data_IF_628255665871
#
_entry.id   IF_628255665871
#
_cell.length_a   1.000
_cell.length_b   1.000
_cell.length_c   1.000
_cell.angle_alpha   90.00
_cell.angle_beta   90.00
_cell.angle_gamma   90.00
#
_symmetry.space_group_name_H-M   'P 1'
#
loop_
_entity.id
_entity.type
_entity.pdbx_description
1 polymer ?
#
# COMPACT_ATOMS: atom_id res chain seq x y z
N UNK A 1 8.46 2.10 -25.70
CA UNK A 1 8.01 3.27 -25.22
C UNK A 1 8.63 4.66 -24.78
N UNK A 2 8.47 5.71 -24.87
CA UNK A 2 8.85 6.90 -24.08
C UNK A 2 9.37 6.85 -22.59
N UNK A 3 10.82 6.14 -22.31
CA UNK A 3 11.30 6.09 -20.38
C UNK A 3 10.63 7.37 -19.69
N UNK A 4 10.37 8.41 -20.23
CA UNK A 4 10.30 9.64 -19.58
C UNK A 4 8.39 9.55 -19.36
N UNK A 5 8.04 9.07 -19.98
CA UNK A 5 6.48 8.97 -20.08
C UNK A 5 5.82 7.72 -18.99
N UNK A 6 6.14 6.67 -19.05
CA UNK A 6 6.78 5.91 -17.86
C UNK A 6 6.93 6.16 -16.66
N UNK A 7 8.18 6.71 -16.06
CA UNK A 7 8.78 7.65 -15.70
C UNK A 7 7.46 8.60 -14.54
N UNK A 8 7.08 9.34 -15.59
CA UNK A 8 6.22 10.18 -14.88
C UNK A 8 4.85 9.71 -14.78
N UNK A 9 4.20 8.55 -15.47
CA UNK A 9 3.13 7.87 -15.22
C UNK A 9 3.47 6.76 -13.75
N UNK A 10 4.38 6.12 -13.40
CA UNK A 10 4.49 5.74 -12.44
C UNK A 10 4.60 6.43 -11.16
N UNK A 11 5.33 7.67 -11.13
CA UNK A 11 5.56 8.83 -10.09
C UNK A 11 4.56 9.43 -10.01
N UNK A 12 3.56 9.81 -10.61
CA UNK A 12 2.09 9.99 -10.46
C UNK A 12 1.32 8.68 -9.63
N UNK A 13 1.25 7.77 -10.07
CA UNK A 13 0.99 6.95 -9.66
C UNK A 13 1.19 6.59 -8.52
N UNK A 14 1.97 6.37 -7.68
CA UNK A 14 2.61 6.29 -6.66
C UNK A 14 2.18 7.46 -5.19
N UNK A 15 2.33 8.80 -5.76
CA UNK A 15 1.65 10.14 -5.22
C UNK A 15 0.02 9.93 -5.15
N UNK A 16 -0.62 9.32 -6.18
CA UNK A 16 -2.29 9.17 -6.46
C UNK A 16 -2.64 7.76 -5.04
N UNK A 17 -1.58 6.53 -5.12
CA UNK A 17 -1.89 5.96 -4.24
C UNK A 17 -1.48 6.32 -2.71
N UNK A 18 -0.53 6.75 -2.45
CA UNK A 18 -0.94 7.94 -0.96
C UNK A 18 -1.61 9.00 -0.54
N UNK A 19 -2.21 9.57 -1.48
CA UNK A 19 -2.88 10.44 -0.90
C UNK A 19 -4.38 9.55 -0.68
N UNK A 20 -4.38 8.42 -1.46
CA UNK A 20 -6.01 8.01 -1.60
C UNK A 20 -5.69 6.64 -0.24
N UNK A 21 -4.56 5.95 -0.37
CA UNK A 21 -4.51 5.48 0.94
C UNK A 21 -4.87 6.04 2.31
N UNK A 22 -3.74 6.90 2.20
CA UNK A 22 -3.90 7.63 3.45
C UNK A 22 -5.03 8.17 4.06
N UNK A 23 -5.92 8.98 2.89
CA UNK A 23 -7.16 9.67 3.15
C UNK A 23 -7.87 8.26 3.91
N UNK A 24 -8.41 7.12 3.24
CA UNK A 24 -8.98 5.90 2.99
C UNK A 24 -8.26 5.05 5.02
N UNK A 25 -7.21 5.28 5.34
CA UNK A 25 -6.45 4.77 6.35
C UNK A 25 -6.97 5.73 7.38
N UNK A 26 -6.89 6.93 7.36
CA UNK A 26 -7.02 7.93 8.99
C UNK A 26 -8.48 8.49 8.76
N UNK A 27 -9.03 8.83 7.99
CA UNK A 27 -10.01 9.33 7.81
C UNK A 27 -11.72 8.26 7.48
N UNK A 28 -11.21 7.10 7.29
CA UNK A 28 -12.35 5.69 7.00
C UNK A 28 -12.25 4.90 8.16
N UNK A 29 -11.08 4.09 7.98
CA UNK A 29 -11.07 2.78 9.25
C UNK A 29 -10.85 3.29 10.24
N UNK A 30 -9.89 4.28 10.47
CA UNK A 30 -9.58 4.98 12.03
C UNK A 30 -10.80 5.35 12.79
N UNK A 31 -12.09 5.85 12.03
CA UNK A 31 -13.08 6.40 12.49
C UNK A 31 -14.14 5.22 13.05
N UNK A 32 -14.26 4.15 11.82
CA UNK A 32 -14.99 3.04 11.77
C UNK A 32 -14.27 2.01 13.36
N UNK A 33 -13.23 2.19 13.21
CA UNK A 33 -12.37 1.45 14.37
C UNK A 33 -13.27 2.33 15.72
N UNK A 34 -13.05 3.61 15.99
CA UNK A 34 -13.36 4.13 16.96
C UNK A 34 -14.57 4.48 17.41
N UNK A 35 -15.44 4.67 16.73
CA UNK A 35 -17.21 4.66 16.40
C UNK A 35 -17.75 4.14 15.23
N UNK A 36 -18.27 2.75 15.40
CA UNK A 36 -18.14 2.24 13.79
C UNK A 36 -20.02 2.81 13.91
N UNK A 37 -20.54 2.67 14.70
CA UNK A 37 -22.25 2.94 14.18
C UNK A 37 -21.86 4.36 13.94
N UNK A 38 -22.07 5.16 15.03
CA UNK A 38 -21.91 6.52 14.97
C UNK A 38 -21.20 7.22 13.79
N UNK A 39 -19.52 6.67 12.87
CA UNK A 39 -19.49 6.69 12.39
C UNK A 39 -20.36 6.53 10.83
N UNK A 40 -21.03 5.40 11.15
CA UNK A 40 -21.69 4.88 9.84
C UNK A 40 -22.96 5.73 9.43
N UNK A 41 -23.53 6.10 11.05
CA UNK A 41 -24.67 6.81 10.69
C UNK A 41 -24.52 8.42 10.04
N UNK A 42 -23.63 9.03 10.67
CA UNK A 42 -23.17 10.55 10.93
C UNK A 42 -22.39 10.95 9.46
N UNK A 43 -21.56 10.16 9.04
CA UNK A 43 -20.70 10.08 8.37
C UNK A 43 -20.46 8.88 7.16
N UNK A 44 -21.60 8.36 6.54
CA UNK A 44 -22.06 7.65 5.39
C UNK A 44 -20.99 7.90 4.20
N UNK A 45 -21.34 9.20 4.06
CA UNK A 45 -20.64 9.44 2.64
C UNK A 45 -19.30 8.86 2.61
N UNK A 46 -18.81 9.59 3.88
CA UNK A 46 -17.27 9.65 4.07
C UNK A 46 -16.52 8.33 3.81
N UNK A 47 -17.31 7.53 4.71
CA UNK A 47 -17.29 5.84 4.43
C UNK A 47 -17.37 5.71 2.90
N UNK A 48 -18.56 5.93 2.30
CA UNK A 48 -18.13 5.21 0.87
C UNK A 48 -17.14 6.04 -0.02
N UNK A 49 -16.65 7.42 -0.13
CA UNK A 49 -15.21 8.04 -0.72
C UNK A 49 -14.36 6.71 0.21
N UNK A 50 -14.13 6.78 1.23
CA UNK A 50 -12.75 5.91 1.49
C UNK A 50 -13.16 4.61 0.59
N UNK A 51 -14.20 3.77 0.57
CA UNK A 51 -14.24 2.48 0.01
C UNK A 51 -13.40 3.03 -2.17
N UNK A 52 -14.05 3.75 -2.63
CA UNK A 52 -13.60 4.53 -3.64
C UNK A 52 -12.05 4.44 -3.64
N UNK A 53 -11.38 5.42 -2.65
CA UNK A 53 -10.42 5.83 -2.57
C UNK A 53 -9.45 4.09 -2.61
N UNK A 54 -9.86 3.54 -2.16
CA UNK A 54 -9.01 2.16 -1.90
C UNK A 54 -9.36 1.45 -3.23
N UNK A 55 -10.32 1.37 -4.13
CA UNK A 55 -10.47 0.93 -5.15
C UNK A 55 -9.52 1.84 -6.49
N UNK A 56 -9.64 2.80 -5.95
CA UNK A 56 -8.36 3.85 -6.85
C UNK A 56 -7.46 3.43 -6.46
N UNK A 57 -6.88 3.39 -5.03
CA UNK A 57 -5.12 2.16 -4.60
C UNK A 57 -4.36 1.29 -5.39
N UNK A 58 -6.35 0.47 -5.59
CA UNK A 58 -5.73 -0.84 -5.94
C UNK A 58 -5.00 -0.41 -7.69
N UNK A 59 -5.88 0.13 -8.33
CA UNK A 59 -6.18 0.25 -9.52
C UNK A 59 -4.76 1.11 -10.10
N UNK A 60 -4.96 1.98 -9.35
CA UNK A 60 -3.23 2.65 -9.68
C UNK A 60 -2.01 1.59 -8.76
N UNK A 61 -2.15 1.01 -8.85
CA UNK A 61 -1.31 0.02 -8.23
C UNK A 61 -0.87 -1.41 -9.51
N UNK A 62 -2.11 -1.30 -9.95
CA UNK A 62 -1.62 -2.09 -11.27
C UNK A 62 -1.24 -1.39 -12.30
N UNK A 63 -1.37 0.27 -12.57
CA UNK A 63 -0.88 0.79 -13.56
C UNK A 63 0.57 1.38 -13.23
N UNK A 64 1.12 1.37 -11.82
CA UNK A 64 2.44 1.36 -11.22
C UNK A 64 3.23 -0.28 -11.83
N UNK A 65 2.65 -1.42 -11.28
CA UNK A 65 3.56 -2.15 -11.75
C UNK A 65 3.61 -1.90 -13.32
N UNK A 66 2.88 -2.26 -14.26
CA UNK A 66 2.85 -2.04 -15.27
C UNK A 66 4.11 -0.98 -15.96
N UNK A 67 3.71 -0.23 -15.41
CA UNK A 67 5.02 1.33 -15.77
C UNK A 67 6.44 0.53 -15.20
N UNK A 68 6.94 0.34 -14.07
CA UNK A 68 7.51 -0.33 -13.48
C UNK A 68 8.44 -1.64 -14.60
N UNK A 69 7.48 -2.64 -14.80
CA UNK A 69 7.80 -3.61 -15.59
C UNK A 69 8.47 -3.31 -16.92
N UNK A 70 7.64 -2.24 -17.72
CA UNK A 70 8.19 -1.76 -18.48
C UNK A 70 9.38 -1.20 -18.65
N UNK A 71 9.77 -0.37 -17.82
CA UNK A 71 10.75 0.88 -17.25
C UNK A 71 11.92 -0.35 -17.05
N UNK A 72 11.82 -1.68 -16.65
CA UNK A 72 12.81 -2.53 -16.19
C UNK A 72 13.16 -4.01 -16.53
N UNK A 73 12.32 -3.91 -17.77
CA UNK A 73 11.71 -5.54 -18.18
C UNK A 73 13.49 -6.26 -18.53
N UNK A 74 14.26 -5.20 -18.80
CA UNK A 74 15.83 -6.94 -18.95
C UNK A 74 16.18 -7.08 -17.93
N UNK A 75 15.91 -6.60 -16.63
CA UNK A 75 16.14 -7.20 -15.22
C UNK A 75 15.82 -8.74 -14.89
N UNK A 76 16.48 -9.49 -14.56
CA UNK A 76 15.87 -11.16 -14.24
C UNK A 76 15.09 -10.88 -13.17
N UNK A 77 14.94 -9.98 -12.16
CA UNK A 77 13.77 -9.80 -11.32
C UNK A 77 12.49 -9.06 -11.68
N UNK A 78 12.76 -8.36 -12.64
CA UNK A 78 11.67 -7.52 -12.70
C UNK A 78 10.16 -8.36 -12.57
N UNK A 79 10.09 -9.64 -13.60
CA UNK A 79 8.41 -10.46 -13.59
C UNK A 79 8.20 -11.00 -11.95
N UNK A 80 9.21 -11.23 -11.29
CA UNK A 80 9.09 -11.42 -10.38
C UNK A 80 8.39 -10.76 -9.04
N UNK A 81 9.44 -9.14 -9.45
CA UNK A 81 8.68 -8.51 -8.75
C UNK A 81 7.47 -7.66 -9.16
N UNK A 82 7.21 -7.67 -10.16
CA UNK A 82 5.89 -7.08 -10.74
C UNK A 82 4.86 -8.18 -10.15
N UNK A 83 4.82 -9.61 -10.21
CA UNK A 83 4.24 -10.69 -9.85
C UNK A 83 3.57 -10.14 -8.62
N UNK A 84 4.98 -10.03 -7.63
CA UNK A 84 4.70 -9.84 -5.95
C UNK A 84 3.75 -8.29 -6.04
N UNK A 85 3.92 -7.55 -6.80
CA UNK A 85 2.89 -6.03 -6.88
C UNK A 85 1.44 -6.40 -7.02
N UNK A 86 1.51 -7.48 -8.36
CA UNK A 86 0.46 -7.64 -8.46
C UNK A 86 -0.79 -8.58 -7.45
N UNK A 87 0.20 -9.34 -6.99
CA UNK A 87 -0.26 -9.74 -5.75
C UNK A 87 -1.09 -9.53 -4.74
N UNK A 88 -0.10 -8.32 -4.54
CA UNK A 88 -0.42 -7.14 -3.79
C UNK A 88 -1.79 -6.41 -4.38
N UNK A 89 -2.00 -5.65 -5.13
CA UNK A 89 -2.61 -5.23 -5.87
C UNK A 89 -4.81 -5.80 -5.89
N UNK A 90 -4.32 -7.21 -5.97
CA UNK A 90 -5.26 -8.03 -6.16
C UNK A 90 -5.81 -8.74 -5.09
N UNK A 91 -5.05 -9.11 -3.62
CA UNK A 91 -5.42 -9.26 -2.47
C UNK A 91 -6.04 -7.87 -2.06
N UNK A 92 -5.54 -6.47 -1.97
CA UNK A 92 -6.18 -5.79 -1.51
C UNK A 92 -7.22 -4.68 -2.53
N UNK A 93 -7.25 -5.09 -3.62
CA UNK A 93 -8.85 -5.04 -4.28
C UNK A 93 -10.06 -5.88 -3.41
N UNK A 94 -9.38 -6.88 -3.59
CA UNK A 94 -10.36 -7.98 -2.59
C UNK A 94 -10.70 -7.58 -1.76
N UNK A 95 -9.68 -7.29 -0.35
CA UNK A 95 -9.95 -6.76 0.75
C UNK A 95 -11.18 -5.52 0.77
N UNK A 96 -11.49 -4.81 -0.15
CA UNK A 96 -12.46 -3.77 0.00
C UNK A 96 -13.54 -4.43 0.06
N UNK A 97 -13.62 -5.29 -0.43
CA UNK A 97 -15.38 -5.82 -0.71
C UNK A 97 -16.31 -6.40 0.75
N UNK A 98 -15.07 -6.39 2.20
CA UNK A 98 -15.77 -6.25 3.32
C UNK A 98 -16.05 -4.52 3.68
N UNK A 99 -15.73 -3.61 3.00
CA UNK A 99 -16.25 -2.62 3.65
C UNK A 99 -17.70 -2.38 3.43
N UNK A 100 -18.19 -2.11 2.08
CA UNK A 100 -19.63 -2.62 1.92
C UNK A 100 -20.43 -3.55 2.79
N UNK A 101 -20.13 -4.34 3.32
CA UNK A 101 -20.50 -4.93 4.43
C UNK A 101 -20.36 -4.47 5.62
N UNK A 102 -19.16 -3.86 6.13
CA UNK A 102 -19.65 -3.30 7.21
C UNK A 102 -20.57 -2.05 7.15
N UNK A 103 -20.49 -1.08 6.07
CA UNK A 103 -21.94 -0.17 5.96
C UNK A 103 -23.42 -1.04 6.06
N UNK A 104 -23.32 -1.96 5.76
CA UNK A 104 -25.07 -3.12 6.13
C UNK A 104 -24.75 -3.81 7.44
N UNK A 105 -23.48 -3.44 8.17
CA UNK A 105 -23.89 -4.07 9.64
C UNK A 105 -24.74 -3.20 10.42
N UNK A 106 -25.45 -3.74 11.48
CA UNK A 106 -26.64 -3.04 12.16
C UNK A 106 -26.00 -3.00 14.03
N UNK A 107 -24.88 -3.82 14.43
CA UNK A 107 -24.12 -4.02 15.24
C UNK A 107 -22.95 -3.21 14.99
N UNK A 108 -22.08 -2.55 16.41
CA UNK A 108 -20.95 -2.20 16.37
C UNK A 108 -19.88 -3.40 15.77
N UNK A 109 -20.05 -4.85 16.61
CA UNK A 109 -19.38 -5.83 16.59
C UNK A 109 -19.54 -6.13 14.76
N UNK A 110 -20.67 -6.03 14.68
CA UNK A 110 -20.53 -6.55 13.02
C UNK A 110 -19.86 -5.63 12.03
N UNK A 111 -19.63 -4.42 12.20
CA UNK A 111 -18.85 -2.95 11.45
C UNK A 111 -17.36 -3.93 12.11
N UNK A 112 -17.48 -3.88 12.87
CA UNK A 112 -15.35 -4.23 14.03
C UNK A 112 -15.06 -5.39 12.68
N UNK A 113 -15.64 -6.32 13.01
CA UNK A 113 -15.28 -8.13 12.19
C UNK A 113 -15.58 -7.43 10.47
N UNK A 114 -15.94 -6.94 9.99
CA UNK A 114 -15.88 -7.07 8.76
C UNK A 114 -14.60 -5.80 8.63
N UNK A 115 -14.27 -4.71 9.20
CA UNK A 115 -13.04 -3.76 9.01
C UNK A 115 -11.33 -4.76 9.46
N UNK A 116 -12.03 -6.08 10.55
CA UNK A 116 -11.10 -6.38 11.22
C UNK A 116 -10.40 -7.51 9.55
N UNK A 117 -11.34 -8.01 9.02
CA UNK A 117 -11.41 -9.10 8.02
C UNK A 117 -10.93 -8.14 6.61
N UNK A 118 -11.12 -6.66 6.38
CA UNK A 118 -10.11 -5.97 5.93
C UNK A 118 -9.00 -5.67 5.97
N UNK A 119 -8.33 -5.05 7.23
CA UNK A 119 -7.24 -5.17 7.82
C UNK A 119 -6.41 -6.48 7.45
N UNK A 120 -6.89 -7.56 8.17
CA UNK A 120 -6.05 -8.54 7.75
C UNK A 120 -5.66 -9.29 6.48
N UNK A 121 -6.72 -9.12 5.23
CA UNK A 121 -6.36 -8.98 3.75
C UNK A 121 -5.11 -7.94 3.50
N UNK A 122 -5.48 -6.81 4.23
CA UNK A 122 -4.80 -5.83 3.47
C UNK A 122 -3.31 -6.09 4.06
N UNK A 123 -2.86 -6.75 5.66
CA UNK A 123 -1.84 -6.92 6.19
C UNK A 123 -1.00 -8.41 5.13
N UNK A 124 -1.53 -9.56 4.63
CA UNK A 124 -1.72 -10.12 3.62
C UNK A 124 -0.87 -9.55 2.32
N UNK A 125 -1.43 -8.46 2.00
CA UNK A 125 -1.04 -7.83 0.96
C UNK A 125 0.34 -7.07 0.96
N UNK A 126 0.38 -6.88 2.03
CA UNK A 126 1.54 -5.75 2.12
C UNK A 126 2.54 -6.70 2.31
N UNK A 127 2.84 -7.86 3.14
CA UNK A 127 3.58 -9.47 3.11
C UNK A 127 4.41 -9.29 1.60
N UNK A 128 3.56 -9.25 0.56
CA UNK A 128 4.13 -9.73 -1.08
C UNK A 128 4.36 -8.36 -1.14
N UNK A 129 3.98 -6.91 -0.60
CA UNK A 129 4.36 -5.74 -1.32
C UNK A 129 5.80 -5.67 -0.71
N UNK A 130 6.24 -6.03 0.74
CA UNK A 130 7.38 -5.56 1.63
C UNK A 130 8.78 -6.65 0.00
N UNK A 131 8.18 -7.84 0.41
CA UNK A 131 8.90 -8.52 -0.98
C UNK A 131 9.14 -8.11 -2.39
N UNK A 132 8.18 -7.24 -2.70
CA UNK A 132 8.42 -6.76 -3.82
C UNK A 132 9.36 -5.52 -4.27
N UNK A 133 9.21 -4.35 -2.73
CA UNK A 133 10.28 -3.47 -2.79
C UNK A 133 11.55 -3.84 -2.32
N UNK A 134 12.21 -5.12 -1.82
CA UNK A 134 12.99 -5.77 -1.68
C UNK A 134 13.66 -5.55 -3.17
N UNK A 135 13.14 -6.56 -3.92
CA UNK A 135 13.61 -6.50 -5.66
C UNK A 135 13.60 -5.48 -6.02
N UNK A 136 12.49 -4.31 -6.17
CA UNK A 136 12.83 -3.27 -6.60
C UNK A 136 14.21 -2.84 -6.32
N UNK A 137 14.44 -2.52 -5.49
CA UNK A 137 15.39 -1.96 -4.50
C UNK A 137 17.42 -2.84 -5.27
N UNK A 138 17.17 -3.59 -5.81
CA UNK A 138 17.83 -4.84 -6.65
C UNK A 138 17.54 -4.07 -7.82
N UNK A 139 16.66 -3.14 -8.60
CA UNK A 139 16.38 -3.60 -10.01
C UNK A 139 16.99 -2.30 -10.13
N UNK A 140 16.14 -0.84 -9.56
CA UNK A 140 16.26 0.71 -10.02
C UNK A 140 17.58 0.95 -9.70
N UNK A 141 17.80 1.75 -10.86
CA UNK A 141 19.45 2.17 -10.87
C UNK A 141 18.97 3.58 -10.20
N UNK A 142 18.62 3.96 -8.71
CA UNK A 142 18.46 5.48 -8.72
C UNK A 142 19.97 5.14 -7.05
N UNK A 143 19.46 6.30 -6.61
CA UNK A 143 20.67 6.77 -5.71
C UNK A 143 20.43 5.74 -4.36
N UNK A 144 21.68 5.27 -4.09
CA UNK A 144 22.06 4.06 -3.15
C UNK A 144 20.66 4.09 -1.52
N UNK A 145 20.80 5.40 -0.81
CA UNK A 145 20.04 5.77 0.17
C UNK A 145 18.76 5.60 -0.12
N UNK A 146 17.94 5.56 -1.32
CA UNK A 146 16.56 5.40 -1.47
C UNK A 146 16.59 3.60 -1.37
N UNK A 147 17.53 3.27 -2.03
CA UNK A 147 17.48 1.96 -2.55
C UNK A 147 17.41 1.19 -1.07
N UNK A 148 18.41 1.76 0.13
CA UNK A 148 18.55 1.37 1.64
C UNK A 148 17.14 1.20 2.27
N UNK A 149 16.39 2.31 1.57
CA UNK A 149 15.36 3.07 3.16
C UNK A 149 14.06 1.46 2.36
N UNK A 150 13.76 1.58 1.03
CA UNK A 150 13.19 0.66 0.09
C UNK A 150 13.00 -0.85 0.85
N UNK A 151 14.37 -1.29 0.98
CA UNK A 151 14.64 -2.42 1.33
C UNK A 151 14.33 -2.58 2.75
N UNK A 152 14.54 -1.76 3.89
CA UNK A 152 14.62 -1.46 4.96
C UNK A 152 12.74 -1.22 4.97
N UNK A 153 12.17 -0.89 4.32
CA UNK A 153 10.54 -0.65 4.34
C UNK A 153 10.18 -2.11 4.09
N UNK A 154 10.34 -3.01 3.43
CA UNK A 154 9.81 -4.04 2.19
C UNK A 154 10.30 -5.32 3.43
N UNK A 155 11.42 -5.10 4.59
CA UNK A 155 11.45 -6.15 5.10
C UNK A 155 10.53 -5.79 6.22
N UNK A 156 10.56 -4.85 6.85
CA UNK A 156 9.40 -4.26 7.91
C UNK A 156 7.97 -4.53 7.43
N UNK A 157 7.77 -4.15 6.41
CA UNK A 157 6.35 -4.46 5.84
C UNK A 157 6.06 -6.44 6.39
N UNK A 158 6.63 -6.99 6.05
CA UNK A 158 6.88 -8.47 6.26
C UNK A 158 6.80 -8.90 7.53
N UNK A 159 8.18 -8.17 8.47
CA UNK A 159 7.80 -8.29 9.64
C UNK A 159 7.02 -8.22 10.57
N UNK A 160 6.09 -7.26 10.20
CA UNK A 160 5.08 -6.32 10.89
C UNK A 160 3.65 -7.27 10.63
N UNK A 161 3.46 -7.16 9.25
CA UNK A 161 2.37 -8.74 9.07
C UNK A 161 2.63 -10.12 9.83
N UNK A 162 3.84 -10.38 9.44
CA UNK A 162 3.95 -11.92 10.39
C UNK A 162 3.98 -11.45 11.83
N UNK A 163 4.52 -10.85 12.32
CA UNK A 163 4.03 -10.08 14.05
C UNK A 163 2.77 -10.44 14.22
N UNK A 164 1.60 -9.62 13.48
CA UNK A 164 0.88 -9.65 13.73
C UNK A 164 -0.42 -10.90 13.69
N UNK A 165 -0.06 -12.00 12.73
CA UNK A 165 -0.41 -12.84 13.02
C UNK A 165 -0.01 -14.18 13.66
N UNK A 166 1.23 -14.07 14.62
CA UNK A 166 2.30 -15.16 15.15
C UNK A 166 2.56 -14.43 16.45
N UNK A 167 1.97 -13.20 17.33
CA UNK A 167 2.34 -12.45 18.29
C UNK A 167 0.98 -12.44 18.93
N UNK A 168 0.73 -13.06 20.24
CA UNK A 168 -0.86 -13.20 21.11
C UNK A 168 -0.78 -11.32 21.37
N UNK A 169 0.19 -11.08 21.57
CA UNK A 169 0.36 -9.56 22.46
C UNK A 169 0.80 -8.75 21.19
N UNK A 170 0.64 -8.67 19.86
CA UNK A 170 0.91 -7.21 18.96
C UNK A 170 0.55 -6.11 19.20
N UNK A 171 -0.74 -5.89 19.68
CA UNK A 171 -1.22 -4.92 20.48
C UNK A 171 -0.26 -3.75 21.18
N UNK A 172 0.44 -4.67 22.17
CA UNK A 172 1.80 -4.21 22.74
C UNK A 172 2.77 -3.38 22.05
N UNK A 173 3.37 -3.63 20.86
CA UNK A 173 4.42 -3.45 20.18
C UNK A 173 3.70 -2.52 18.21
N UNK A 174 2.32 -2.91 18.31
CA UNK A 174 1.62 -2.33 16.82
C UNK A 174 1.93 -0.55 16.27
N UNK A 175 2.63 -0.22 17.75
CA UNK A 175 3.01 1.64 17.55
C UNK A 175 4.21 1.65 17.05
N UNK A 176 5.13 1.10 17.93
CA UNK A 176 6.62 0.63 17.46
C UNK A 176 6.60 0.04 15.92
N UNK A 177 6.19 -1.17 15.43
CA UNK A 177 5.97 -1.40 14.40
C UNK A 177 5.55 -0.76 13.10
N UNK A 178 4.18 -0.01 13.46
CA UNK A 178 3.76 0.83 12.76
C UNK A 178 5.09 1.86 12.33
N UNK A 179 5.38 2.13 13.46
CA UNK A 179 6.33 3.47 13.08
C UNK A 179 7.96 3.39 12.36
N UNK A 180 8.16 1.73 12.02
CA UNK A 180 9.50 1.60 11.50
C UNK A 180 8.96 0.92 10.26
N UNK A 181 7.86 0.46 10.14
CA UNK A 181 7.38 0.40 8.80
C UNK A 181 6.71 1.84 7.93
N UNK A 182 6.37 2.88 8.60
CA UNK A 182 6.54 4.42 7.63
C UNK A 182 7.05 5.16 7.93
N UNK A 183 8.26 5.13 8.71
CA UNK A 183 9.20 5.74 8.21
C UNK A 183 10.60 5.55 7.19
N UNK A 184 10.78 4.01 7.32
CA UNK A 184 11.64 3.66 5.84
C UNK A 184 10.64 4.16 4.65
N UNK A 185 9.22 3.77 4.77
CA UNK A 185 8.81 3.98 3.57
C UNK A 185 8.84 4.98 3.16
N UNK A 186 8.10 5.95 3.80
CA UNK A 186 8.40 7.08 3.03
C UNK A 186 9.87 7.57 2.47
N UNK A 187 10.91 7.03 3.51
CA UNK A 187 12.24 7.83 2.86
C UNK A 187 12.29 7.11 1.83
N UNK A 188 12.10 5.85 1.51
CA UNK A 188 12.25 4.91 0.04
C UNK A 188 10.64 5.46 -0.83
N UNK A 189 10.09 5.04 -0.34
CA UNK A 189 9.00 4.87 -1.52
C UNK A 189 8.20 6.22 -2.02
N UNK A 190 8.42 7.33 -1.02
CA UNK A 190 8.07 8.66 -1.79
C UNK A 190 9.19 9.10 -1.92
N UNK A 191 10.33 9.04 -1.51
CA UNK A 191 11.99 9.36 -2.02
C UNK A 191 11.62 8.96 -3.51
N UNK A 192 11.22 7.25 -3.78
CA UNK A 192 11.16 7.17 -4.98
C UNK A 192 10.49 7.36 -6.08
N UNK A 193 9.30 8.17 -5.84
CA UNK A 193 8.55 8.76 -6.61
C UNK A 193 8.52 9.93 -7.07
N UNK A 194 8.96 11.07 -6.34
CA UNK A 194 9.72 11.73 -6.31
C UNK A 194 10.68 12.33 -6.99
N UNK A 195 11.70 10.79 -6.84
CA UNK A 195 12.99 10.78 -8.28
C UNK A 195 12.73 9.99 -9.61
N UNK A 196 11.24 9.67 -9.49
CA UNK A 196 10.90 8.99 -11.20
C UNK A 196 9.96 10.52 -11.68
N UNK A 197 9.60 11.53 -11.06
CA UNK A 197 8.77 12.00 -11.80
C UNK A 197 9.81 13.22 -11.60
N UNK A 198 11.03 13.63 -11.15
CA UNK A 198 12.43 14.76 -11.31
C UNK A 198 13.11 14.37 -12.65
N UNK A 199 13.74 12.81 -12.20
CA UNK A 199 14.73 12.13 -12.78
C UNK A 199 13.99 11.02 -13.84
N UNK A 200 13.30 10.32 -13.54
CA UNK A 200 13.52 9.38 -13.97
C UNK A 200 12.90 9.78 -15.74
N UNK A 201 13.65 8.45 -16.34
CA UNK A 201 13.69 8.38 -18.19
C UNK A 201 14.25 9.33 -18.70
N UNK A 202 15.00 10.40 -17.74
CA UNK A 202 15.62 11.29 -18.65
C UNK A 202 16.80 10.81 -19.03
N UNK A 203 17.63 10.86 -20.31
CA UNK A 203 18.84 10.92 -21.05
C UNK A 203 19.90 11.73 -20.28
N UNK A 204 20.42 11.18 -19.70
CA UNK A 204 21.82 11.83 -19.37
C UNK A 204 22.66 12.30 -20.65
#
# INVERSE_FOLDING_TARGET
>A
MNSRFLAKTAGVSYVVIFFAAIFANFFVLDALKADPLGTIQNSEITVRFGIVAFLITALFDVILAWALFEMFKEHVFTRLSTYLRMTHAIIMGAAVFALPLALKATTADGVLHQVEAFNNMWLIGLFFFGAHLILLARIAPIPKWILVFMSIAGVMYMVDTVAHFLMPNYVDYAEILLALVAIPSILGEMAFAIWLLVKGGIKE
#
